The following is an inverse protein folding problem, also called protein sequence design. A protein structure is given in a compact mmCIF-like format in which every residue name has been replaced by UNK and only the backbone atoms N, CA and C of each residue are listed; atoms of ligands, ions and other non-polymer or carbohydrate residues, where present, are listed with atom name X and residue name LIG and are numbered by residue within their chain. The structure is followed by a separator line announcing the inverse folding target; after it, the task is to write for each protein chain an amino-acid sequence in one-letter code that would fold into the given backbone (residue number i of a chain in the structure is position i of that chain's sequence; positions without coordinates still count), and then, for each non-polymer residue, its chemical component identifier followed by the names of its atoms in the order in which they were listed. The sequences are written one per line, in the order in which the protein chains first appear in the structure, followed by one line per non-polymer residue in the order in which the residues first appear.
data_IF_332308089357
#
_entry.id   IF_332308089357
#
_cell.length_a   1.000
_cell.length_b   1.000
_cell.length_c   1.000
_cell.angle_alpha   90.00
_cell.angle_beta   90.00
_cell.angle_gamma   90.00
#
_symmetry.space_group_name_H-M   'P 1'
#
loop_
_entity.id
_entity.type
_entity.pdbx_description
1 polymer ?
#
# COMPACT_ATOMS: atom_id res chain seq x y z
N UNK A 1 10.57 3.08 9.19
CA UNK A 1 10.67 4.15 8.49
C UNK A 1 11.86 3.37 7.87
N UNK A 2 13.23 3.90 9.05
CA UNK A 2 14.44 4.04 8.36
C UNK A 2 14.86 2.53 7.30
N UNK A 3 13.79 1.51 7.49
CA UNK A 3 14.32 0.49 6.77
C UNK A 3 13.34 1.09 5.41
N UNK A 4 12.35 1.40 5.38
CA UNK A 4 11.96 2.04 4.49
C UNK A 4 12.56 2.70 3.34
N UNK A 5 13.49 3.37 4.18
CA UNK A 5 14.22 4.63 3.12
C UNK A 5 15.41 4.19 2.77
N UNK A 6 15.66 3.04 3.25
CA UNK A 6 16.84 2.46 3.12
C UNK A 6 16.79 1.44 1.45
N UNK A 7 15.79 1.09 1.80
CA UNK A 7 15.15 0.18 0.71
C UNK A 7 14.45 1.37 -1.19
N UNK A 8 13.99 2.39 -0.67
CA UNK A 8 14.07 3.37 -1.75
C UNK A 8 15.28 3.59 -2.24
N UNK A 9 16.17 4.29 -1.28
CA UNK A 9 17.48 4.49 -1.64
C UNK A 9 18.43 3.69 -2.89
N UNK A 10 18.40 2.46 -2.17
CA UNK A 10 19.31 1.54 -2.87
C UNK A 10 18.82 0.93 -4.09
N UNK A 11 17.10 1.24 -4.07
CA UNK A 11 16.64 1.10 -5.89
C UNK A 11 17.07 2.35 -6.85
N UNK A 12 16.82 3.29 -5.64
CA UNK A 12 17.23 4.74 -6.44
C UNK A 12 18.27 4.89 -7.20
N UNK A 13 19.68 4.44 -6.15
CA UNK A 13 21.07 4.40 -6.72
C UNK A 13 21.19 3.39 -7.86
N UNK A 14 20.59 1.80 -7.85
CA UNK A 14 20.73 1.00 -8.68
C UNK A 14 20.04 0.98 -9.77
N UNK A 15 18.34 1.72 -9.92
CA UNK A 15 17.58 2.03 -10.67
C UNK A 15 18.49 2.75 -11.73
N UNK A 16 19.20 4.15 -11.10
CA UNK A 16 19.77 5.47 -11.75
C UNK A 16 20.86 4.59 -12.93
N UNK A 17 21.45 4.10 -12.23
CA UNK A 17 23.04 3.44 -13.06
C UNK A 17 22.46 2.82 -13.53
N UNK A 18 21.52 1.93 -13.84
CA UNK A 18 20.46 0.83 -15.13
C UNK A 18 20.13 1.70 -16.42
N UNK A 19 19.30 3.04 -16.10
CA UNK A 19 18.77 3.91 -17.07
C UNK A 19 19.73 4.86 -17.61
N UNK A 20 21.19 4.96 -16.90
CA UNK A 20 22.55 5.87 -17.62
C UNK A 20 22.26 7.14 -17.38
N UNK A 21 22.27 7.06 -15.68
CA UNK A 21 22.41 8.06 -15.05
C UNK A 21 20.74 8.90 -14.61
N UNK A 22 20.70 9.89 -13.20
CA UNK A 22 19.81 10.53 -12.82
C UNK A 22 19.13 11.58 -13.93
N UNK A 23 20.43 12.16 -14.53
CA UNK A 23 20.14 13.02 -15.42
C UNK A 23 19.17 12.60 -16.94
N UNK A 24 19.18 11.74 -17.57
CA UNK A 24 18.81 10.73 -18.45
C UNK A 24 17.68 10.32 -18.39
N UNK A 25 17.13 9.91 -16.89
CA UNK A 25 15.52 9.13 -16.33
C UNK A 25 15.09 10.63 -16.35
N UNK A 26 15.87 12.13 -15.91
CA UNK A 26 14.68 13.35 -15.68
C UNK A 26 14.15 13.90 -17.15
N UNK A 27 15.22 13.55 -18.15
CA UNK A 27 15.17 13.88 -19.09
C UNK A 27 14.21 13.12 -19.99
N UNK A 28 14.07 11.69 -19.84
CA UNK A 28 13.44 10.94 -20.74
C UNK A 28 11.71 11.18 -19.87
N UNK A 29 11.79 11.67 -18.44
CA UNK A 29 10.46 11.40 -18.15
C UNK A 29 9.93 12.79 -18.32
N UNK A 30 10.72 13.81 -18.69
CA UNK A 30 10.27 15.15 -18.86
C UNK A 30 9.89 15.06 -20.76
N UNK A 31 10.39 14.38 -21.80
CA UNK A 31 9.99 14.27 -22.86
C UNK A 31 8.63 13.13 -22.98
N UNK A 32 8.75 12.57 -22.10
CA UNK A 32 7.50 11.62 -21.87
C UNK A 32 6.32 12.11 -21.31
N UNK A 33 6.05 13.56 -21.20
CA UNK A 33 4.94 14.05 -20.80
C UNK A 33 4.81 13.75 -18.91
N UNK A 34 5.83 13.12 -18.31
CA UNK A 34 5.02 12.38 -17.31
C UNK A 34 5.59 13.86 -16.15
N UNK A 35 6.23 14.97 -16.10
CA UNK A 35 6.59 15.88 -15.50
C UNK A 35 4.83 16.68 -15.01
N UNK A 36 4.44 16.60 -15.70
CA UNK A 36 2.73 17.83 -15.15
C UNK A 36 2.77 17.80 -14.09
N UNK A 37 3.39 18.65 -12.91
CA UNK A 37 3.36 19.06 -11.43
C UNK A 37 2.34 19.64 -11.14
N UNK A 38 1.30 20.56 -12.03
CA UNK A 38 0.08 21.49 -12.05
C UNK A 38 -1.00 20.87 -12.89
N UNK A 39 -2.07 20.30 -12.74
CA UNK A 39 -3.03 20.18 -13.14
C UNK A 39 -4.40 21.04 -12.60
N UNK A 40 -4.64 22.35 -13.11
CA UNK A 40 -5.92 22.66 -12.63
C UNK A 40 -7.41 22.33 -13.13
N UNK A 41 -7.27 21.70 -13.81
CA UNK A 41 -8.79 21.23 -14.21
C UNK A 41 -9.47 21.08 -13.00
N UNK A 42 -11.24 21.27 -12.98
CA UNK A 42 -11.83 21.48 -11.56
C UNK A 42 -12.94 20.18 -11.62
N UNK A 43 -12.62 19.49 -12.55
CA UNK A 43 -13.05 18.50 -12.70
C UNK A 43 -13.59 17.40 -11.90
N UNK A 44 -14.04 17.43 -10.92
CA UNK A 44 -14.70 16.40 -9.61
C UNK A 44 -14.16 14.42 -10.14
N UNK A 45 -14.39 14.18 -11.55
CA UNK A 45 -14.28 12.91 -11.79
C UNK A 45 -12.67 12.82 -11.62
N UNK A 46 -12.19 13.79 -12.18
CA UNK A 46 -10.07 13.15 -12.15
C UNK A 46 -9.79 12.63 -11.03
N UNK A 47 -9.18 11.82 -11.30
CA UNK A 47 -8.60 11.87 -9.65
C UNK A 47 -7.65 12.10 -9.47
N UNK A 48 -6.49 12.91 -10.13
CA UNK A 48 -5.17 13.92 -9.89
C UNK A 48 -5.16 15.23 -10.47
N UNK A 49 -5.79 16.07 -9.32
CA UNK A 49 -5.66 17.57 -10.02
C UNK A 49 -5.59 18.49 -8.54
N UNK A 50 -5.04 19.43 -8.76
CA UNK A 50 -4.90 20.50 -7.72
C UNK A 50 -5.80 20.44 -6.65
N UNK A 51 -6.91 20.36 -7.17
CA UNK A 51 -7.82 20.37 -6.23
C UNK A 51 -8.24 19.57 -5.32
N UNK A 52 -8.25 18.33 -6.16
CA UNK A 52 -8.38 16.90 -5.64
C UNK A 52 -7.91 16.60 -4.64
N UNK A 53 -6.50 16.62 -5.00
CA UNK A 53 -5.74 16.28 -3.75
C UNK A 53 -4.99 17.49 -2.94
N UNK A 54 -5.46 18.90 -3.21
CA UNK A 54 -5.14 19.91 -2.48
C UNK A 54 -6.42 19.62 -1.41
N UNK A 55 -8.01 19.58 -2.09
CA UNK A 55 -9.22 19.71 -0.83
C UNK A 55 -9.11 18.19 -0.82
N UNK A 56 -8.98 17.47 -1.42
CA UNK A 56 -9.16 15.84 -0.63
C UNK A 56 -8.08 15.66 0.08
N UNK A 57 -6.84 15.65 -0.07
CA UNK A 57 -5.59 15.38 0.51
C UNK A 57 -5.74 15.78 1.69
N UNK A 58 -6.05 17.30 2.21
CA UNK A 58 -6.36 17.85 3.59
C UNK A 58 -7.42 17.66 4.18
N UNK A 59 -8.81 16.84 3.83
CA UNK A 59 -9.51 16.00 4.57
C UNK A 59 -8.82 14.40 4.48
N UNK A 60 -8.39 13.53 4.00
CA UNK A 60 -7.53 12.47 4.38
C UNK A 60 -6.79 12.82 5.07
N UNK A 61 -6.01 14.27 5.34
CA UNK A 61 -4.52 14.18 6.37
C UNK A 61 -5.30 14.41 7.53
N UNK A 62 -6.58 15.18 7.84
CA UNK A 62 -6.63 15.56 9.11
C UNK A 62 -7.43 14.57 9.51
N UNK A 63 -8.46 13.63 8.79
CA UNK A 63 -8.73 12.02 9.48
C UNK A 63 -8.13 11.44 9.97
N UNK A 64 -6.48 11.12 8.80
CA UNK A 64 -5.75 9.96 9.71
C UNK A 64 -4.85 10.68 10.93
N UNK A 65 -4.79 11.77 11.35
CA UNK A 65 -3.80 12.64 12.06
C UNK A 65 -5.02 13.30 13.51
N UNK A 66 -6.00 13.68 12.94
CA UNK A 66 -6.70 14.20 13.90
C UNK A 66 -8.11 12.99 14.35
N UNK A 67 -8.46 11.96 14.06
CA UNK A 67 -9.59 11.25 14.26
C UNK A 67 -9.27 10.11 14.79
N UNK A 68 -7.95 9.36 13.88
CA UNK A 68 -7.68 8.06 13.56
C UNK A 68 -7.27 7.46 15.34
N UNK A 69 -7.70 7.00 16.02
CA UNK A 69 -7.46 6.39 16.98
C UNK A 69 -5.97 5.39 17.16
N UNK A 70 -5.68 5.09 16.62
CA UNK A 70 -4.30 4.57 16.49
C UNK A 70 -3.51 5.94 16.49
N UNK A 71 -3.46 6.81 16.08
CA UNK A 71 -2.35 8.02 15.85
C UNK A 71 -2.78 8.90 17.11
N UNK A 72 -4.17 8.69 17.88
CA UNK A 72 -4.31 9.44 19.06
C UNK A 72 -3.20 8.52 20.31
N UNK A 73 -3.70 6.92 20.18
CA UNK A 73 -3.02 6.42 21.51
C UNK A 73 -1.19 6.46 21.72
N UNK A 74 -0.43 6.97 20.08
CA UNK A 74 0.47 7.27 20.49
C UNK A 74 0.86 8.35 20.91
N UNK A 75 -0.11 9.19 21.03
CA UNK A 75 0.61 10.46 21.35
C UNK A 75 0.19 10.80 22.86
N UNK A 76 -0.80 9.87 23.49
CA UNK A 76 -1.19 10.35 24.33
C UNK A 76 0.19 9.36 25.67
N UNK A 77 0.12 8.03 24.52
CA UNK A 77 1.37 7.31 25.63
C UNK A 77 2.96 8.45 25.81
N UNK A 78 2.72 9.45 24.94
CA UNK A 78 4.36 10.14 25.53
C UNK A 78 4.15 10.85 26.91
N UNK A 79 5.12 11.26 27.31
CA UNK A 79 5.39 11.89 28.66
C UNK A 79 5.05 13.08 28.84
N UNK A 80 5.17 13.94 27.76
CA UNK A 80 4.58 15.29 27.49
C UNK A 80 4.21 15.63 25.97
N UNK A 81 3.49 16.60 26.07
CA UNK A 81 2.53 17.40 25.19
C UNK A 81 3.81 17.49 24.53
N UNK A 82 5.36 18.47 24.46
CA UNK A 82 6.27 18.49 23.46
C UNK A 82 6.91 17.15 23.13
N UNK A 83 6.79 16.09 23.56
CA UNK A 83 7.46 14.77 23.33
C UNK A 83 6.55 14.31 22.10
N UNK A 84 5.38 14.70 22.31
CA UNK A 84 4.18 14.04 21.44
C UNK A 84 4.26 14.95 19.89
N UNK A 85 4.67 15.88 19.95
CA UNK A 85 4.42 17.36 19.23
C UNK A 85 5.53 16.48 18.43
N UNK A 86 6.67 16.53 18.54
CA UNK A 86 7.84 16.35 18.44
C UNK A 86 8.25 14.90 17.70
N UNK A 87 7.28 14.11 17.81
CA UNK A 87 7.05 12.57 17.31
C UNK A 87 6.41 12.63 15.80
N UNK A 88 5.01 13.62 16.16
CA UNK A 88 4.61 14.12 14.66
C UNK A 88 5.55 14.62 13.32
N UNK A 89 6.24 15.43 13.97
CA UNK A 89 6.71 16.28 13.15
C UNK A 89 8.07 15.27 12.35
N UNK A 90 8.75 14.12 13.37
CA UNK A 90 9.38 13.28 12.60
C UNK A 90 8.82 12.35 11.86
N UNK A 91 7.30 11.87 12.39
CA UNK A 91 6.54 11.27 11.20
C UNK A 91 6.53 11.96 9.92
N UNK A 92 6.08 13.30 10.18
CA UNK A 92 6.13 14.30 8.79
C UNK A 92 7.00 14.12 8.10
N UNK A 93 8.04 14.20 8.39
CA UNK A 93 9.55 14.28 7.86
C UNK A 93 9.73 13.12 6.73
N UNK A 94 9.42 12.02 7.72
CA UNK A 94 9.87 10.57 7.07
C UNK A 94 8.36 10.19 5.83
N UNK A 95 7.27 10.92 6.46
CA UNK A 95 6.39 10.31 5.24
C UNK A 95 7.07 11.09 4.01
N UNK A 96 7.08 12.23 3.73
CA UNK A 96 7.64 13.32 2.71
C UNK A 96 8.85 13.19 2.13
N UNK A 97 10.12 12.45 3.02
CA UNK A 97 11.35 11.73 2.28
C UNK A 97 10.57 10.40 1.51
N UNK A 98 9.79 9.73 1.88
CA UNK A 98 9.54 8.59 1.34
C UNK A 98 8.88 8.68 0.53
N UNK A 99 7.47 9.38 -0.01
CA UNK A 99 6.94 10.42 -1.02
C UNK A 99 7.58 10.76 -2.04
N UNK A 100 8.69 11.73 -1.30
CA UNK A 100 9.31 12.01 -2.84
C UNK A 100 10.51 10.84 -3.45
N UNK A 101 10.76 9.80 -2.45
CA UNK A 101 11.62 8.81 -3.47
C UNK A 101 10.86 8.00 -4.04
N UNK A 102 9.32 7.64 -3.37
CA UNK A 102 8.54 6.84 -4.21
C UNK A 102 8.33 7.30 -5.85
N UNK A 103 8.11 8.77 -5.61
CA UNK A 103 8.13 9.45 -7.09
C UNK A 103 9.31 9.07 -7.75
N UNK A 104 10.25 8.89 -7.25
CA UNK A 104 11.71 9.51 -8.19
C UNK A 104 11.97 7.77 -8.29
N UNK A 105 11.62 6.78 -7.79
CA UNK A 105 11.51 5.07 -8.58
C UNK A 105 10.05 4.85 -9.47
N UNK A 106 9.23 6.11 -9.50
CA UNK A 106 8.21 6.05 -10.26
C UNK A 106 9.01 6.23 -11.84
N UNK A 107 9.64 7.54 -11.37
CA UNK A 107 10.12 7.81 -12.72
C UNK A 107 11.49 7.30 -13.20
N UNK A 108 12.05 6.56 -12.52
CA UNK A 108 12.99 5.16 -12.93
C UNK A 108 12.52 4.09 -13.73
N UNK A 109 11.82 3.40 -12.74
CA UNK A 109 10.62 2.38 -13.86
C UNK A 109 10.31 3.01 -14.56
N UNK A 110 9.55 3.91 -15.22
CA UNK A 110 8.83 4.60 -16.17
C UNK A 110 10.38 4.70 -17.55
N UNK A 111 11.08 5.35 -16.54
CA UNK A 111 12.17 5.22 -17.71
C UNK A 111 13.05 4.32 -18.43
N UNK A 112 13.29 3.04 -17.23
CA UNK A 112 13.40 1.67 -17.95
C UNK A 112 12.49 0.72 -18.58
N UNK A 113 11.26 0.67 -18.66
CA UNK A 113 10.13 -0.08 -19.30
C UNK A 113 9.14 1.10 -20.54
N UNK A 114 9.79 1.75 -20.60
CA UNK A 114 9.81 3.07 -21.82
C UNK A 114 9.55 2.24 -23.65
N UNK A 115 10.40 1.10 -23.48
CA UNK A 115 10.53 0.75 -24.79
C UNK A 115 9.66 -0.53 -24.83
N UNK A 116 9.85 -1.20 -23.55
CA UNK A 116 8.76 -2.61 -23.58
C UNK A 116 8.38 -2.40 -22.29
N UNK A 117 7.11 -2.11 -22.59
CA UNK A 117 6.14 -1.90 -20.43
C UNK A 117 5.44 -3.57 -20.52
N UNK A 118 6.32 -4.19 -19.17
CA UNK A 118 5.84 -5.41 -18.89
C UNK A 118 4.15 -5.62 -18.67
N UNK A 119 3.51 -4.54 -18.10
CA UNK A 119 2.48 -4.43 -18.17
C UNK A 119 1.38 -4.57 -19.46
N UNK A 120 1.70 -3.89 -20.34
CA UNK A 120 0.69 -4.00 -21.86
C UNK A 120 1.31 -5.28 -22.52
N UNK A 121 2.58 -5.83 -22.31
CA UNK A 121 3.05 -6.99 -22.89
C UNK A 121 2.24 -8.33 -22.62
N UNK A 122 1.57 -8.11 -21.20
CA UNK A 122 0.84 -9.00 -20.32
C UNK A 122 1.31 -10.41 -19.55
N UNK A 123 2.89 -9.78 -19.55
CA UNK A 123 3.99 -10.41 -18.41
C UNK A 123 2.98 -10.45 -16.98
N UNK A 124 2.61 -8.84 -16.57
CA UNK A 124 2.30 -8.63 -15.24
C UNK A 124 0.70 -8.54 -15.74
N UNK A 125 -0.25 -8.84 -14.55
CA UNK A 125 -1.50 -9.18 -14.51
C UNK A 125 -2.50 -7.60 -13.39
N UNK A 126 -1.52 -7.12 -12.75
CA UNK A 126 -1.89 -6.15 -12.14
C UNK A 126 -0.78 -4.93 -11.98
N UNK A 127 -1.12 -3.40 -12.00
CA UNK A 127 0.21 -2.44 -12.37
C UNK A 127 0.65 -2.61 -11.04
N UNK A 128 -0.07 -3.14 -10.16
CA UNK A 128 0.81 -2.84 -8.39
C UNK A 128 1.75 -3.68 -8.20
N UNK A 129 1.86 -4.68 -9.47
CA UNK A 129 3.34 -5.93 -9.46
C UNK A 129 4.27 -5.24 -10.34
N UNK A 130 3.92 -3.99 -10.54
CA UNK A 130 5.13 -4.02 -11.26
C UNK A 130 6.59 -3.12 -10.84
N UNK A 131 6.10 -2.41 -9.61
CA UNK A 131 7.50 -1.99 -8.58
C UNK A 131 8.28 -3.56 -7.91
N UNK A 132 7.49 -4.15 -7.75
CA UNK A 132 8.66 -5.74 -7.15
C UNK A 132 9.00 -6.49 -8.72
N UNK A 133 8.46 -6.46 -9.78
CA UNK A 133 8.84 -6.75 -10.87
C UNK A 133 10.34 -5.92 -11.21
N UNK A 134 9.90 -4.55 -11.01
CA UNK A 134 11.41 -3.92 -11.48
C UNK A 134 12.55 -4.17 -10.80
N UNK A 135 12.37 -4.42 -9.28
CA UNK A 135 13.26 -4.59 -8.30
C UNK A 135 13.87 -6.32 -8.49
N UNK A 136 13.03 -6.68 -8.62
CA UNK A 136 13.76 -8.50 -9.28
C UNK A 136 14.96 -8.46 -10.42
N UNK A 137 14.35 -7.32 -11.79
CA UNK A 137 14.89 -6.81 -12.77
C UNK A 137 16.68 -6.16 -12.22
N UNK A 138 16.16 -5.28 -11.80
CA UNK A 138 17.31 -4.31 -11.58
C UNK A 138 18.39 -5.08 -10.41
N UNK A 139 17.94 -5.84 -9.36
CA UNK A 139 18.61 -6.86 -8.42
C UNK A 139 19.24 -8.21 -9.32
N UNK A 140 19.19 -8.20 -10.55
CA UNK A 140 19.24 -9.91 -10.52
C UNK A 140 20.53 -10.28 -10.44
N UNK A 141 21.36 -9.68 -10.55
CA UNK A 141 22.80 -9.67 -9.89
C UNK A 141 23.36 -10.07 -8.37
N UNK A 142 22.32 -9.69 -7.51
CA UNK A 142 22.76 -9.63 -6.31
C UNK A 142 21.53 -10.56 -5.64
N UNK A 143 21.66 -11.82 -5.50
CA UNK A 143 20.49 -12.46 -5.24
C UNK A 143 21.03 -12.18 -3.12
N UNK A 144 19.28 -12.08 -3.15
CA UNK A 144 18.88 -11.57 -1.69
C UNK A 144 18.41 -9.98 -1.48
N UNK A 145 18.91 -9.31 -2.26
CA UNK A 145 18.33 -8.09 -2.14
C UNK A 145 17.06 -7.67 -2.59
N UNK A 146 16.42 -8.30 -4.05
CA UNK A 146 15.00 -8.31 -3.89
C UNK A 146 14.19 -9.13 -2.51
N UNK A 147 14.41 -10.18 -2.35
CA UNK A 147 13.52 -10.91 -1.11
C UNK A 147 13.83 -9.43 -0.41
N UNK A 148 15.07 -9.00 0.12
CA UNK A 148 14.84 -8.17 1.23
C UNK A 148 13.83 -6.79 1.32
N UNK A 149 13.91 -6.63 -0.16
CA UNK A 149 13.01 -5.27 0.12
C UNK A 149 11.50 -6.00 -0.25
N UNK A 150 10.92 -6.84 -0.90
CA UNK A 150 9.64 -7.72 -0.74
C UNK A 150 9.56 -7.86 0.85
N UNK A 151 10.48 -8.23 1.19
CA UNK A 151 10.12 -8.38 2.66
C UNK A 151 10.03 -7.02 3.80
N UNK A 152 10.57 -6.02 3.13
CA UNK A 152 10.37 -4.51 4.05
C UNK A 152 9.40 -4.33 3.37
N UNK A 153 8.83 -3.95 2.32
CA UNK A 153 7.34 -3.92 1.79
C UNK A 153 6.27 -4.38 2.61
N UNK A 154 6.35 -5.53 3.00
CA UNK A 154 5.49 -6.28 3.66
C UNK A 154 5.18 -6.22 5.08
N UNK A 155 6.69 -6.11 5.79
CA UNK A 155 6.88 -5.58 7.23
C UNK A 155 6.03 -4.28 7.45
N UNK A 156 6.36 -3.36 6.76
CA UNK A 156 5.60 -1.82 6.41
C UNK A 156 3.72 -2.16 6.49
N UNK A 157 3.57 -2.63 5.21
CA UNK A 157 2.15 -2.64 5.23
C UNK A 157 1.57 -3.76 6.58
N UNK A 158 2.37 -4.72 7.04
CA UNK A 158 1.68 -5.58 8.21
C UNK A 158 2.01 -4.41 9.70
N UNK A 159 3.09 -3.61 9.64
CA UNK A 159 2.91 -2.61 10.96
C UNK A 159 1.91 -1.80 11.07
N UNK A 160 1.22 -1.43 9.88
CA UNK A 160 0.21 -0.29 9.62
C UNK A 160 -1.04 -1.56 9.84
N UNK A 161 -1.31 -2.52 8.94
CA UNK A 161 -2.67 -3.48 9.59
C UNK A 161 -2.71 -4.10 10.99
N UNK A 162 -1.57 -3.86 11.68
CA UNK A 162 -1.63 -3.98 13.04
C UNK A 162 -2.11 -3.25 13.85
N UNK A 163 -1.75 -2.20 13.70
CA UNK A 163 -2.12 -0.93 14.44
C UNK A 163 -3.58 -0.61 13.86
N UNK A 164 -3.93 -0.56 12.98
CA UNK A 164 -5.30 -0.62 12.82
C UNK A 164 -6.34 -1.62 13.34
N UNK A 165 -6.06 -2.76 13.24
CA UNK A 165 -6.90 -4.03 13.99
C UNK A 165 -6.73 -3.60 15.44
N UNK A 166 -5.11 -3.25 15.86
CA UNK A 166 -5.56 -3.02 17.79
C UNK A 166 -6.55 -1.54 18.17
N UNK A 167 -6.64 -1.01 16.95
CA UNK A 167 -6.97 0.60 16.98
C UNK A 167 -8.85 0.25 17.12
N UNK A 168 -9.45 -0.94 16.22
CA UNK A 168 -10.44 -0.96 15.78
C UNK A 168 -11.26 -2.02 17.52
N UNK A 169 -10.14 -2.69 17.63
CA UNK A 169 -10.34 -3.97 18.76
C UNK A 169 -10.65 -2.87 19.93
N UNK A 170 -9.91 -2.03 19.84
CA UNK A 170 -10.19 -1.30 21.19
C UNK A 170 -11.36 0.12 21.45
N UNK A 171 -11.84 0.70 19.88
CA UNK A 171 -12.62 1.14 19.87
C UNK A 171 -13.77 0.46 20.15
N UNK A 172 -14.06 -1.43 19.27
CA UNK A 172 -14.94 -2.28 20.16
C UNK A 172 -15.08 -2.08 21.25
N UNK A 173 -14.06 -2.85 22.13
CA UNK A 173 -14.36 -2.53 23.10
C UNK A 173 -14.44 -1.43 24.35
N UNK A 174 -14.37 -0.56 23.64
CA UNK A 174 -14.79 0.65 24.35
C UNK A 174 -16.35 1.52 24.40
N UNK A 175 -16.92 1.07 23.32
CA UNK A 175 -18.23 1.69 22.48
C UNK A 175 -19.19 0.32 22.82
N UNK A 176 -18.78 -0.67 22.53
CA UNK A 176 -19.68 -1.90 22.39
C UNK A 176 -19.84 -2.42 23.65
N UNK A 177 -18.24 -3.24 24.43
CA UNK A 177 -18.59 -4.24 25.34
C UNK A 177 -18.62 -2.96 26.69
N UNK A 178 -17.89 -2.32 26.73
CA UNK A 178 -17.90 -1.41 28.19
C UNK A 178 -19.25 -0.87 28.70
N UNK A 179 -19.92 -0.48 27.36
CA UNK A 179 -21.41 0.26 27.40
C UNK A 179 -22.24 -1.12 27.85
N UNK A 180 -22.24 -1.86 26.95
CA UNK A 180 -23.40 -3.00 27.45
C UNK A 180 -22.38 -3.33 29.28
N UNK A 181 -21.47 -4.33 29.60
CA UNK A 181 -21.09 -4.18 30.74
C UNK A 181 -20.36 -3.67 31.82
N UNK A 182 -21.17 -2.58 32.27
CA UNK A 182 -20.42 -1.31 33.14
C UNK A 182 -19.62 -1.63 34.14
N UNK A 183 -19.68 -3.17 34.61
CA UNK A 183 -19.04 -3.59 35.69
C UNK A 183 -17.80 -5.11 35.70
N UNK A 184 -17.05 -4.68 34.73
CA UNK A 184 -16.17 -5.76 34.13
C UNK A 184 -14.94 -5.54 34.79
N UNK A 185 -14.52 -6.17 35.53
CA UNK A 185 -12.85 -6.37 36.14
C UNK A 185 -11.62 -6.18 35.22
N UNK A 186 -10.78 -5.44 35.71
CA UNK A 186 -9.46 -5.46 34.62
C UNK A 186 -9.06 -6.30 33.88
N UNK A 187 -8.82 -7.07 34.83
CA UNK A 187 -8.46 -8.61 34.24
C UNK A 187 -9.06 -9.34 33.29
N UNK A 188 -10.33 -9.99 33.46
CA UNK A 188 -11.56 -9.40 32.16
C UNK A 188 -11.83 -9.19 30.79
N UNK A 189 -11.25 -7.63 31.41
CA UNK A 189 -10.97 -6.17 29.87
C UNK A 189 -10.33 -6.68 29.39
N UNK A 190 -8.99 -6.86 29.67
CA UNK A 190 -7.62 -7.22 29.30
C UNK A 190 -8.04 -8.71 28.18
N UNK A 191 -8.71 -9.73 28.66
CA UNK A 191 -8.72 -10.95 27.90
C UNK A 191 -9.56 -10.96 26.96
N UNK A 192 -11.02 -10.19 26.94
CA UNK A 192 -11.83 -9.63 26.26
C UNK A 192 -11.10 -9.11 25.24
N UNK A 193 -10.32 -7.99 25.33
CA UNK A 193 -9.37 -7.05 24.06
C UNK A 193 -8.77 -7.91 23.15
N UNK A 194 -7.60 -8.88 24.17
CA UNK A 194 -6.79 -9.69 23.80
C UNK A 194 -7.26 -11.05 22.83
N UNK A 195 -8.61 -11.58 23.28
CA UNK A 195 -9.73 -12.46 22.44
C UNK A 195 -10.35 -11.55 21.28
N UNK A 196 -10.57 -10.31 21.30
CA UNK A 196 -11.05 -9.60 20.19
C UNK A 196 -9.70 -9.49 19.36
N UNK A 197 -9.05 -8.86 19.29
CA UNK A 197 -7.43 -8.72 18.27
C UNK A 197 -7.47 -10.33 17.96
N UNK A 198 -6.95 -11.27 18.71
CA UNK A 198 -7.18 -12.52 18.05
C UNK A 198 -8.23 -13.26 16.94
N UNK A 199 -9.22 -12.60 17.35
CA UNK A 199 -10.67 -12.98 16.21
C UNK A 199 -10.55 -12.27 15.13
N UNK A 200 -10.09 -11.19 15.14
CA UNK A 200 -10.18 -10.12 14.01
C UNK A 200 -8.84 -10.15 13.27
N UNK A 201 -8.13 -10.79 13.82
CA UNK A 201 -6.33 -11.24 13.78
C UNK A 201 -6.61 -12.34 12.53
N UNK A 202 -7.30 -13.68 13.30
CA UNK A 202 -7.81 -14.66 12.23
C UNK A 202 -8.98 -14.84 11.65
N UNK A 203 -9.83 -13.69 12.01
CA UNK A 203 -10.76 -13.49 10.39
C UNK A 203 -9.90 -12.91 9.13
N UNK A 204 -9.05 -12.23 9.55
CA UNK A 204 -8.11 -11.27 8.53
C UNK A 204 -7.18 -12.25 7.66
N UNK A 205 -6.60 -13.37 8.52
CA UNK A 205 -5.61 -14.11 7.88
C UNK A 205 -6.12 -15.25 6.63
N UNK A 206 -7.96 -15.87 7.98
CA UNK A 206 -8.41 -16.78 7.24
C UNK A 206 -8.89 -16.16 5.50
N UNK A 207 -9.47 -15.10 5.94
CA UNK A 207 -9.89 -14.33 3.93
C UNK A 207 -8.55 -14.29 3.81
N UNK A 208 -7.28 -13.77 4.21
CA UNK A 208 -6.44 -13.36 3.04
C UNK A 208 -5.97 -14.78 2.57
N UNK A 209 -5.74 -15.82 2.93
CA UNK A 209 -5.18 -17.28 2.99
C UNK A 209 -6.54 -17.60 1.92
N UNK A 210 -7.80 -17.88 2.25
CA UNK A 210 -8.58 -18.27 1.20
C UNK A 210 -8.40 -17.59 0.10
N UNK A 211 -8.45 -16.39 0.09
CA UNK A 211 -8.68 -15.31 -1.02
C UNK A 211 -7.13 -15.98 -2.14
N UNK A 212 -6.35 -15.96 -1.33
CA UNK A 212 -5.08 -16.62 -2.18
C UNK A 212 -4.74 -17.63 -3.13
N UNK A 213 -5.90 -18.71 -1.79
CA UNK A 213 -5.88 -19.89 -2.57
C UNK A 213 -6.77 -20.06 -3.87
N UNK A 214 -7.86 -19.74 -3.72
CA UNK A 214 -9.11 -18.93 -4.87
C UNK A 214 -8.74 -18.07 -5.43
N UNK A 215 -7.86 -16.62 -6.08
CA UNK A 215 -7.27 -16.27 -7.10
C UNK A 215 -5.69 -16.86 -7.49
N UNK A 216 -5.08 -17.48 -7.02
CA UNK A 216 -3.63 -18.13 -7.25
C UNK A 216 -2.52 -16.70 -7.53
N UNK A 217 -3.24 -15.04 -6.47
CA UNK A 217 -2.50 -14.08 -7.10
C UNK A 217 -2.55 -13.43 -5.31
N UNK A 218 -1.23 -14.18 -4.37
CA UNK A 218 -0.67 -13.76 -3.16
C UNK A 218 0.14 -12.45 -3.56
N UNK A 219 0.96 -12.21 -4.59
CA UNK A 219 1.42 -11.08 -4.84
C UNK A 219 0.60 -9.61 -4.77
N UNK A 220 -0.73 -9.81 -5.00
CA UNK A 220 -1.55 -8.51 -5.82
C UNK A 220 -2.11 -8.13 -4.84
N UNK A 221 -2.25 -8.99 -3.87
CA UNK A 221 -3.59 -9.01 -2.62
C UNK A 221 -3.65 -7.67 -2.05
N UNK A 222 -2.40 -7.74 -1.24
CA UNK A 222 -1.81 -7.19 -0.02
C UNK A 222 -2.31 -5.86 0.20
N UNK A 223 -1.74 -4.93 -0.80
CA UNK A 223 -2.18 -3.59 -1.19
C UNK A 223 -3.37 -2.91 -1.00
N UNK A 224 -4.14 -4.02 -1.96
CA UNK A 224 -5.78 -3.79 -2.31
C UNK A 224 -6.30 -4.41 -0.90
N UNK A 225 -5.90 -4.74 0.17
CA UNK A 225 -6.70 -5.65 1.63
C UNK A 225 -6.38 -3.92 2.30
N UNK A 226 -4.89 -3.26 2.24
CA UNK A 226 -5.11 -2.09 3.46
C UNK A 226 -5.85 -1.19 2.52
N UNK A 227 -6.27 -0.79 1.10
CA UNK A 227 -7.30 -0.22 1.14
C UNK A 227 -8.82 -0.40 1.51
N UNK A 228 -9.36 -2.06 1.49
CA UNK A 228 -10.52 -2.25 2.11
C UNK A 228 -10.36 -1.91 3.45
N UNK A 229 -9.74 -2.47 4.62
CA UNK A 229 -9.61 -1.81 5.69
C UNK A 229 -9.63 -0.07 6.20
N UNK A 230 -9.02 0.14 5.34
CA UNK A 230 -9.34 1.80 5.42
C UNK A 230 -10.53 1.95 4.88
N UNK A 231 -11.49 1.72 4.05
CA UNK A 231 -12.66 2.15 3.52
C UNK A 231 -14.10 1.62 4.81
N UNK A 232 -13.33 0.34 5.36
CA UNK A 232 -14.03 0.24 6.20
C UNK A 232 -14.02 0.84 7.80
N UNK A 233 -13.49 1.60 7.71
CA UNK A 233 -12.65 2.83 8.78
C UNK A 233 -13.53 4.10 8.84
N UNK A 234 -13.48 4.74 7.63
CA UNK A 234 -13.97 5.85 6.50
C UNK A 234 -15.32 5.46 6.95
N UNK A 235 -15.89 4.28 7.07
CA UNK A 235 -17.63 4.18 6.98
C UNK A 235 -17.73 4.02 7.77
N UNK A 236 -17.59 3.31 9.62
CA UNK A 236 -17.70 3.45 10.40
C UNK A 236 -18.07 4.77 11.06
N UNK A 237 -16.71 5.57 10.83
CA UNK A 237 -16.71 7.18 11.47
C UNK A 237 -17.80 8.00 10.96
N UNK A 238 -18.17 7.85 9.58
CA UNK A 238 -19.74 9.21 8.80
C UNK A 238 -20.89 7.97 8.82
N UNK A 239 -21.50 8.39 10.03
CA UNK A 239 -22.97 8.13 9.63
C UNK A 239 -23.83 9.28 9.35
N UNK A 240 -24.03 9.26 7.85
CA UNK A 240 -24.68 9.92 7.58
C UNK A 240 -24.76 10.18 5.68
N UNK A 241 -25.42 10.17 5.13
CA UNK A 241 -25.74 10.30 3.52
C UNK A 241 -25.25 11.50 3.06
N UNK A 242 -23.84 11.69 2.17
CA UNK A 242 -24.10 12.70 1.21
C UNK A 242 -22.45 11.59 0.35
N UNK A 243 -23.54 11.63 -0.78
CA UNK A 243 -22.45 11.24 -2.22
C UNK A 243 -22.33 9.77 -2.27
N UNK A 244 -23.08 9.05 -3.35
CA UNK A 244 -23.07 7.93 -3.91
C UNK A 244 -21.40 7.58 -4.78
N UNK A 245 -20.77 7.11 -4.12
CA UNK A 245 -19.62 7.50 -5.33
C UNK A 245 -19.48 6.18 -5.96
N UNK A 246 -19.93 6.05 -7.31
CA UNK A 246 -20.50 5.45 -8.36
C UNK A 246 -19.77 3.83 -8.69
N UNK A 247 -20.59 2.46 -8.20
CA UNK A 247 -20.04 1.35 -8.44
C UNK A 247 -19.82 1.64 -10.33
N UNK A 248 -18.73 1.62 -10.61
CA UNK A 248 -18.40 1.34 -12.02
C UNK A 248 -18.36 -0.68 -12.48
N UNK A 249 -19.46 -1.52 -12.66
CA UNK A 249 -19.27 -2.55 -13.03
C UNK A 249 -17.88 -2.79 -13.67
N UNK A 250 -17.28 -3.74 -13.78
CA UNK A 250 -16.13 -4.45 -14.72
C UNK A 250 -16.02 -6.10 -14.16
N UNK A 251 -16.77 -5.90 -13.43
CA UNK A 251 -16.66 -7.83 -12.97
C UNK A 251 -17.19 -8.38 -13.71
N UNK A 252 -17.53 -8.45 -14.64
CA UNK A 252 -19.16 -9.40 -15.32
C UNK A 252 -18.47 -9.40 -16.67
N UNK A 253 -17.75 -9.91 -17.40
CA UNK A 253 -17.67 -10.71 -18.31
C UNK A 253 -16.14 -10.82 -18.98
N UNK A 254 -15.57 -12.73 -18.26
CA UNK A 254 -15.36 -13.18 -19.38
C UNK A 254 -14.68 -14.62 -18.90
N UNK A 255 -16.33 -15.16 -18.28
CA UNK A 255 -16.32 -16.71 -18.09
C UNK A 255 -16.67 -17.31 -19.32
N UNK A 256 -15.78 -17.82 -20.24
CA UNK A 256 -15.78 -18.96 -21.42
C UNK A 256 -14.35 -19.18 -21.53
N UNK A 257 -14.07 -20.54 -21.53
CA UNK A 257 -12.81 -21.02 -21.76
C UNK A 257 -11.77 -21.54 -19.99
N UNK A 258 -12.42 -22.18 -19.52
CA UNK A 258 -11.74 -22.90 -18.82
C UNK A 258 -12.74 -24.50 -19.65
N UNK A 259 -11.48 -25.23 -20.46
CA UNK A 259 -11.70 -26.48 -21.04
C UNK A 259 -10.04 -26.72 -21.47
N UNK A 260 -9.05 -27.20 -20.95
CA UNK A 260 -8.23 -28.67 -21.36
C UNK A 260 -7.03 -28.64 -20.48
N UNK A 261 -6.72 -29.57 -19.94
CA UNK A 261 -5.71 -30.45 -19.35
C UNK A 261 -4.59 -29.98 -17.90
N UNK A 262 -5.14 -30.58 -17.03
CA UNK A 262 -4.22 -30.98 -15.90
C UNK A 262 -3.14 -31.94 -17.05
N UNK A 263 -2.25 -31.55 -16.28
CA UNK A 263 -0.78 -33.32 -16.49
C UNK A 263 0.42 -32.42 -16.08
N UNK A 264 0.98 -32.51 -14.82
CA UNK A 264 2.34 -33.00 -14.29
C UNK A 264 3.51 -32.28 -14.67
N UNK A 265 4.61 -31.89 -14.38
CA UNK A 265 5.71 -31.56 -15.05
C UNK A 265 6.82 -30.57 -14.82
N UNK A 266 7.41 -30.44 -14.03
CA UNK A 266 8.84 -29.66 -13.78
C UNK A 266 9.77 -29.35 -14.90
N UNK A 267 9.54 -28.28 -15.94
CA UNK A 267 10.48 -27.54 -16.26
C UNK A 267 10.44 -25.92 -16.36
N UNK A 268 11.46 -25.49 -15.45
CA UNK A 268 11.92 -24.36 -15.85
C UNK A 268 12.35 -23.78 -17.25
N UNK A 269 11.89 -24.13 -17.98
CA UNK A 269 11.80 -23.51 -19.35
C UNK A 269 12.25 -21.84 -19.35
N UNK A 270 13.75 -21.58 -19.81
CA UNK A 270 14.34 -20.46 -20.24
C UNK A 270 14.03 -19.98 -20.55
N UNK A 271 13.08 -18.55 -20.42
CA UNK A 271 12.71 -18.01 -21.92
C UNK A 271 13.76 -16.64 -21.78
N UNK A 272 14.54 -16.64 -22.21
CA UNK A 272 15.37 -15.37 -22.31
C UNK A 272 15.94 -14.81 -23.60
N UNK A 273 15.81 -13.92 -23.49
CA UNK A 273 15.63 -12.70 -22.81
C UNK A 273 15.44 -11.69 -24.43
N UNK A 274 14.38 -10.12 -23.30
CA UNK A 274 14.76 -8.81 -23.79
C UNK A 274 16.23 -8.66 -23.71
N UNK A 275 16.77 -8.91 -24.83
CA UNK A 275 18.88 -8.35 -24.93
C UNK A 275 18.61 -7.86 -26.35
N UNK A 276 18.80 -6.63 -26.13
CA UNK A 276 19.26 -5.93 -27.22
C UNK A 276 18.66 -5.83 -28.54
N UNK A 277 17.92 -4.67 -28.65
CA UNK A 277 17.93 -3.37 -29.57
C UNK A 277 17.69 -2.25 -29.60
#
# INVERSE_FOLDING_TARGET
MVVMIVGFLTVLIQGSTHAGGFHNVLQQSTNGSRLHIFDFDVDPLRRHTFWTITVGGTFTWLGIYGVNQSTIQRCISCKTEKHAKLALYFNLLGLWIILVCAVFCGLIMYSHFKDCDPWTSGIISAPDQLMPYFVMEIFATMPGLPGLFVACAFSGTLSTVAASINALATVTFEDFVKSCFPHLSDKLSTWISKGLCRSLIWRDVYLYGCGCICHGRCCAGFPQHSRHVWRTDAGLILPGNSVPFCELEGCTRRSSYWNHLVILGGHWGLHLPCTSL
#
